data_IF_239980275403
#
_entry.id   IF_239980275403
#
_cell.length_a   1.000
_cell.length_b   1.000
_cell.length_c   1.000
_cell.angle_alpha   90.00
_cell.angle_beta   90.00
_cell.angle_gamma   90.00
#
_symmetry.space_group_name_H-M   'P 1'
#
loop_
_entity.id
_entity.type
_entity.pdbx_description
1 polymer ?
#
# COMPACT_ATOMS: atom_id res chain seq x y z
N UNK A 1 3.79 2.04 22.34
CA UNK A 1 4.99 1.08 21.36
C UNK A 1 5.87 2.27 20.86
N UNK A 2 7.64 1.96 21.17
CA UNK A 2 8.48 2.66 20.37
C UNK A 2 7.88 2.67 18.84
N UNK A 3 8.26 3.27 17.91
CA UNK A 3 7.76 3.78 16.66
C UNK A 3 8.63 4.50 15.63
N UNK A 4 8.84 4.33 14.41
CA UNK A 4 9.38 5.35 13.10
C UNK A 4 8.63 5.83 12.51
N UNK A 5 8.50 6.94 11.83
CA UNK A 5 7.60 7.19 10.80
C UNK A 5 8.83 8.01 9.97
N UNK A 6 8.44 7.40 8.39
CA UNK A 6 8.99 7.43 7.29
C UNK A 6 7.85 8.21 6.56
N UNK A 7 8.08 9.18 5.69
CA UNK A 7 7.65 10.28 5.10
C UNK A 7 8.12 10.88 3.84
N UNK A 8 7.60 11.33 2.79
CA UNK A 8 8.28 11.85 1.66
C UNK A 8 9.96 12.81 1.78
N UNK A 9 9.71 13.62 3.37
CA UNK A 9 10.72 14.53 3.57
C UNK A 9 12.02 13.92 3.99
N UNK A 10 11.86 12.88 4.40
CA UNK A 10 13.46 12.41 5.43
C UNK A 10 14.28 11.27 4.22
N UNK A 11 13.80 11.42 3.19
CA UNK A 11 14.59 10.86 2.09
C UNK A 11 16.48 10.23 2.52
N UNK A 12 17.12 10.82 2.78
CA UNK A 12 18.27 10.95 3.69
C UNK A 12 18.46 9.63 4.77
N UNK A 13 17.54 9.37 5.38
CA UNK A 13 17.52 8.93 6.37
C UNK A 13 16.34 7.30 6.39
N UNK A 14 16.12 7.37 4.53
CA UNK A 14 14.87 6.04 4.84
C UNK A 14 15.78 5.02 4.41
N UNK A 15 17.06 4.78 3.82
CA UNK A 15 17.21 3.48 4.27
C UNK A 15 17.67 3.25 5.50
N UNK A 16 18.20 3.67 6.07
CA UNK A 16 18.44 3.79 7.75
C UNK A 16 17.16 3.23 8.50
N UNK A 17 16.01 3.77 8.32
CA UNK A 17 14.65 3.48 8.81
C UNK A 17 14.24 2.40 7.97
N UNK A 18 14.61 1.79 7.27
CA UNK A 18 13.78 1.18 6.18
C UNK A 18 14.55 0.00 6.93
N UNK A 19 15.96 -0.58 6.98
CA UNK A 19 16.88 -1.42 7.44
C UNK A 19 16.60 -1.95 9.00
N UNK A 20 15.78 -0.81 9.65
CA UNK A 20 16.00 -0.99 11.41
C UNK A 20 14.16 -1.81 11.48
N UNK A 21 13.06 -0.99 10.68
CA UNK A 21 12.01 -2.17 10.43
C UNK A 21 12.26 -3.84 10.42
N UNK A 22 13.20 -4.08 9.69
CA UNK A 22 13.84 -5.79 10.01
C UNK A 22 14.39 -5.97 11.00
N UNK A 23 14.43 -5.47 11.98
CA UNK A 23 15.56 -5.89 13.17
C UNK A 23 14.75 -5.77 14.72
N UNK A 24 14.93 -6.78 15.01
CA UNK A 24 14.47 -6.40 16.80
C UNK A 24 15.50 -6.15 17.82
N UNK A 25 15.07 -5.34 19.37
CA UNK A 25 15.67 -4.54 19.59
C UNK A 25 15.24 -5.27 21.31
N UNK A 26 15.44 -4.95 22.25
CA UNK A 26 15.41 -5.23 23.60
C UNK A 26 14.42 -3.89 24.27
N UNK A 27 13.38 -4.33 24.95
CA UNK A 27 12.49 -3.58 25.31
C UNK A 27 11.79 -4.01 26.49
N UNK A 28 11.19 -3.14 27.23
CA UNK A 28 10.85 -3.94 29.01
C UNK A 28 9.18 -3.92 28.35
N UNK A 29 8.57 -4.62 28.54
CA UNK A 29 7.16 -4.89 28.57
C UNK A 29 6.43 -5.52 29.74
N UNK A 30 5.19 -4.52 30.02
CA UNK A 30 4.39 -5.14 31.15
C UNK A 30 3.63 -5.65 31.01
N UNK A 31 4.07 -7.12 31.82
CA UNK A 31 3.40 -8.45 32.03
C UNK A 31 2.54 -8.58 33.53
N UNK A 32 1.36 -8.16 33.70
CA UNK A 32 0.97 -8.65 35.01
C UNK A 32 1.21 -7.73 35.59
N UNK A 33 1.38 -6.44 35.48
CA UNK A 33 1.56 -5.22 36.50
C UNK A 33 3.46 -5.09 36.57
N UNK A 34 4.13 -6.42 36.19
CA UNK A 34 5.70 -6.71 36.22
C UNK A 34 6.76 -5.87 35.17
N UNK A 35 7.78 -5.38 35.35
CA UNK A 35 8.75 -4.96 33.95
C UNK A 35 8.90 -6.31 33.83
N UNK A 36 9.13 -6.78 32.52
CA UNK A 36 9.73 -8.34 31.65
C UNK A 36 10.52 -7.22 30.51
N UNK A 37 11.82 -8.00 30.30
CA UNK A 37 12.43 -7.56 29.19
C UNK A 37 12.67 -8.60 28.00
N UNK A 38 12.09 -8.63 27.03
CA UNK A 38 11.64 -9.02 25.78
C UNK A 38 12.57 -8.35 24.68
N UNK A 39 12.66 -9.24 23.77
CA UNK A 39 12.68 -8.73 22.35
C UNK A 39 11.72 -8.24 21.47
N UNK A 40 11.96 -7.31 21.07
CA UNK A 40 10.58 -6.19 20.53
C UNK A 40 10.94 -5.77 18.77
N UNK A 41 10.26 -6.50 17.88
CA UNK A 41 10.35 -5.98 16.82
C UNK A 41 9.77 -4.47 16.67
N UNK A 42 10.89 -3.99 15.54
CA UNK A 42 10.68 -2.25 15.71
C UNK A 42 9.19 -2.34 14.67
N UNK A 43 8.28 -1.54 14.86
CA UNK A 43 7.30 -0.47 14.67
C UNK A 43 7.38 0.76 13.58
N UNK A 44 7.44 0.83 11.86
CA UNK A 44 7.86 1.32 10.92
C UNK A 44 6.68 1.63 10.93
N UNK A 45 5.99 3.22 10.76
CA UNK A 45 4.57 3.84 10.24
C UNK A 45 5.32 4.79 8.99
N UNK A 46 4.65 4.48 7.59
CA UNK A 46 5.20 4.55 6.26
C UNK A 46 4.10 4.82 5.50
N UNK A 47 4.71 5.96 4.53
CA UNK A 47 3.59 6.18 3.04
C UNK A 47 3.62 5.14 2.43
N UNK A 48 3.41 4.90 1.46
CA UNK A 48 3.02 3.86 0.66
C UNK A 48 4.09 3.61 -0.75
N UNK A 49 4.58 5.25 -0.37
CA UNK A 49 5.70 5.55 -1.63
C UNK A 49 7.10 5.12 -0.65
N UNK A 50 6.81 4.78 0.61
CA UNK A 50 8.38 5.27 1.51
C UNK A 50 9.11 3.88 1.37
N UNK A 51 10.31 3.63 1.14
CA UNK A 51 10.92 2.37 0.99
C UNK A 51 10.69 1.75 -0.11
N UNK A 52 10.34 2.62 -1.23
CA UNK A 52 10.37 1.58 -2.67
C UNK A 52 12.13 1.41 -3.09
N UNK A 53 11.97 0.20 -3.50
CA UNK A 53 13.30 -0.09 -3.93
C UNK A 53 14.62 -0.61 -3.10
N UNK A 54 14.06 -0.52 -1.56
CA UNK A 54 14.64 -0.99 -0.35
C UNK A 54 14.31 -2.53 0.13
N UNK A 55 15.42 -3.13 -0.30
CA UNK A 55 15.63 -4.33 0.60
C UNK A 55 15.54 -4.76 2.15
N UNK A 56 14.21 -5.01 2.74
CA UNK A 56 14.50 -5.25 4.19
C UNK A 56 14.67 -6.42 4.55
N UNK A 57 15.91 -6.81 5.26
CA UNK A 57 16.65 -7.89 5.83
C UNK A 57 16.31 -8.05 7.41
N UNK A 58 15.59 -9.31 7.65
CA UNK A 58 14.95 -9.64 8.64
C UNK A 58 16.63 -10.51 9.64
N UNK A 59 16.12 -9.65 10.93
CA UNK A 59 17.02 -10.97 11.59
C UNK A 59 16.41 -12.11 11.78
N UNK A 60 17.36 -12.76 12.44
CA UNK A 60 17.10 -14.38 13.03
C UNK A 60 15.87 -14.40 14.04
N UNK A 61 15.62 -13.16 14.78
CA UNK A 61 15.27 -13.46 15.92
C UNK A 61 13.60 -13.28 15.29
N UNK A 62 13.60 -11.72 14.46
CA UNK A 62 12.59 -11.54 13.54
C UNK A 62 11.76 -12.93 12.14
N UNK A 63 12.50 -13.34 12.17
CA UNK A 63 12.02 -14.79 10.83
C UNK A 63 11.41 -15.57 12.17
N UNK A 64 12.40 -16.27 13.06
CA UNK A 64 11.69 -16.75 13.89
C UNK A 64 9.76 -16.33 14.37
N UNK A 65 10.10 -15.38 14.68
CA UNK A 65 8.94 -15.01 15.05
C UNK A 65 7.64 -14.40 14.25
N UNK A 66 7.84 -15.35 12.84
CA UNK A 66 7.24 -15.27 12.03
C UNK A 66 7.13 -14.01 10.88
N UNK A 67 8.44 -13.07 10.80
CA UNK A 67 8.84 -12.20 9.96
C UNK A 67 8.26 -11.11 9.77
N UNK A 68 8.10 -10.55 8.84
CA UNK A 68 7.87 -9.05 8.64
C UNK A 68 6.35 -8.48 8.47
N UNK A 69 5.66 -8.52 9.22
CA UNK A 69 4.12 -8.36 9.26
C UNK A 69 3.76 -6.78 8.55
N UNK A 70 3.01 -6.41 7.17
CA UNK A 70 2.68 -5.55 6.61
C UNK A 70 1.29 -5.45 7.30
N UNK A 71 0.79 -3.84 7.54
CA UNK A 71 -0.33 -3.94 8.26
C UNK A 71 -0.83 -2.70 7.60
N UNK A 72 -2.07 -2.65 6.26
CA UNK A 72 -2.25 -1.53 5.64
C UNK A 72 -3.55 -0.76 6.59
N UNK A 73 -3.29 0.43 6.46
CA UNK A 73 -4.71 1.05 6.92
C UNK A 73 -5.67 1.94 5.92
N UNK A 74 -5.12 1.32 4.59
CA UNK A 74 -6.03 1.99 3.43
C UNK A 74 -5.74 1.09 2.16
N UNK A 75 -6.63 1.15 1.04
CA UNK A 75 -6.30 0.54 -0.31
C UNK A 75 -5.90 1.60 -1.18
N UNK A 76 -5.09 1.29 -2.18
CA UNK A 76 -4.79 2.41 -3.02
C UNK A 76 -6.13 1.94 -4.02
N UNK A 77 -6.26 3.29 -5.00
CA UNK A 77 -6.74 2.58 -6.20
C UNK A 77 -6.33 1.71 -7.24
N UNK A 78 -5.16 1.54 -7.17
CA UNK A 78 -4.44 0.43 -8.07
C UNK A 78 -4.09 -0.32 -7.18
N UNK A 79 -4.25 -2.09 -7.78
CA UNK A 79 -4.33 -3.14 -7.05
C UNK A 79 -2.66 -3.43 -7.70
N UNK A 80 -1.65 -3.18 -8.41
CA UNK A 80 -0.52 -2.80 -8.33
C UNK A 80 0.43 -2.67 -6.78
N UNK A 81 -0.02 -1.46 -7.15
CA UNK A 81 0.49 -0.88 -5.40
C UNK A 81 0.20 -1.34 -4.33
N UNK A 82 -0.87 -1.90 -4.11
CA UNK A 82 -1.40 -2.66 -3.06
C UNK A 82 -0.10 -4.09 -2.77
N UNK A 83 -0.12 -4.72 -4.18
CA UNK A 83 0.31 -5.69 -4.15
C UNK A 83 2.13 -5.86 -4.35
N UNK A 84 2.97 -4.19 -4.42
CA UNK A 84 3.83 -4.01 -4.25
C UNK A 84 3.64 -3.55 -2.78
N UNK A 85 3.21 -2.94 -1.53
CA UNK A 85 3.26 -3.24 -0.70
C UNK A 85 2.84 -4.80 0.51
N UNK A 86 2.16 -5.81 -0.16
CA UNK A 86 2.27 -6.82 0.41
C UNK A 86 3.75 -7.35 -0.47
N UNK A 87 4.20 -7.21 -1.78
CA UNK A 87 5.51 -8.01 -1.76
C UNK A 87 6.56 -7.56 -0.37
N UNK A 88 6.53 -6.37 0.39
CA UNK A 88 7.52 -6.54 0.89
C UNK A 88 7.99 -7.01 2.16
N UNK A 89 7.13 -8.21 2.34
CA UNK A 89 6.60 -8.90 3.37
C UNK A 89 7.26 -11.15 2.21
N UNK A 90 8.06 -11.51 3.09
CA UNK A 90 8.03 -12.56 2.63
C UNK A 90 9.07 -12.75 1.43
N UNK A 91 9.67 -11.86 1.31
CA UNK A 91 10.40 -11.75 0.05
C UNK A 91 11.53 -12.71 0.71
N UNK A 92 12.40 -13.19 -0.81
CA UNK A 92 13.28 -14.19 -0.89
C UNK A 92 13.17 -15.71 0.65
N UNK A 93 11.88 -16.02 0.55
CA UNK A 93 11.39 -17.49 0.99
C UNK A 93 10.95 -17.23 2.54
N UNK A 94 11.52 -15.61 3.22
CA UNK A 94 11.45 -15.19 4.24
C UNK A 94 10.01 -15.45 4.83
N UNK A 95 9.49 -15.63 5.99
CA UNK A 95 8.47 -15.90 6.51
C UNK A 95 7.90 -14.52 6.47
N UNK A 96 6.24 -14.02 6.79
CA UNK A 96 5.67 -13.18 6.70
C UNK A 96 4.37 -12.97 6.67
N UNK A 97 3.66 -12.10 7.15
CA UNK A 97 1.99 -11.75 7.10
C UNK A 97 1.71 -10.34 6.29
N UNK A 98 0.62 -10.19 5.79
CA UNK A 98 0.03 -8.97 5.14
C UNK A 98 -1.67 -8.71 5.17
N UNK A 99 -2.04 -7.67 6.12
CA UNK A 99 -3.60 -7.45 6.39
C UNK A 99 -3.73 -6.07 6.18
N UNK A 100 -5.16 -5.97 5.56
CA UNK A 100 -5.42 -4.18 5.38
C UNK A 100 -6.68 -4.25 5.95
N UNK A 101 -7.06 -3.00 6.84
CA UNK A 101 -7.78 -2.61 7.48
C UNK A 101 -8.36 -1.52 7.26
N UNK A 102 -9.39 -1.38 6.19
CA UNK A 102 -10.22 -0.77 5.50
C UNK A 102 -11.35 -0.13 6.11
N UNK A 103 -11.51 1.24 6.03
CA UNK A 103 -13.03 1.91 6.19
C UNK A 103 -13.79 2.12 5.27
N UNK A 104 -15.16 1.71 5.36
CA UNK A 104 -16.10 1.54 4.51
C UNK A 104 -16.25 3.34 3.71
N UNK A 105 -15.86 4.40 5.09
CA UNK A 105 -15.44 5.73 4.46
C UNK A 105 -14.45 6.38 3.93
N UNK A 106 -13.82 5.21 3.09
CA UNK A 106 -12.62 5.32 2.98
C UNK A 106 -12.66 6.06 0.93
N UNK A 107 -12.05 6.45 0.45
CA UNK A 107 -11.98 7.17 -1.03
C UNK A 107 -12.79 6.11 -2.02
N UNK A 108 -11.91 5.13 -1.62
CA UNK A 108 -12.31 4.40 -2.47
C UNK A 108 -13.06 3.62 -2.45
N UNK A 109 -13.76 3.71 -1.24
CA UNK A 109 -15.09 2.70 -0.97
C UNK A 109 -16.24 3.66 -1.02
N UNK A 110 -16.06 5.19 -1.23
CA UNK A 110 -17.33 6.29 -1.06
C UNK A 110 -17.52 6.13 -2.55
N UNK A 111 -16.66 6.19 -3.74
CA UNK A 111 -16.62 5.93 -5.21
C UNK A 111 -17.58 4.90 -5.60
N UNK A 112 -17.34 3.51 -4.82
CA UNK A 112 -17.96 2.62 -5.25
C UNK A 112 -18.57 1.49 -4.38
N UNK A 113 -18.74 2.56 -3.22
CA UNK A 113 -20.01 1.97 -2.45
C UNK A 113 -21.62 2.05 -2.78
N UNK A 114 -21.65 1.02 -3.31
CA UNK A 114 -22.87 1.12 -3.91
C UNK A 114 -24.18 1.06 -2.92
N UNK A 115 -25.24 1.74 -3.17
CA UNK A 115 -26.42 1.36 -1.52
C UNK A 115 -26.53 0.25 -1.56
N UNK A 116 -25.80 -0.97 -2.45
CA UNK A 116 -26.50 -2.25 -2.59
C UNK A 116 -25.71 -2.55 -1.25
N UNK A 117 -24.57 -2.20 -0.84
CA UNK A 117 -23.40 -2.73 0.44
C UNK A 117 -23.84 -2.10 1.52
N UNK A 118 -24.25 -1.14 1.64
CA UNK A 118 -24.86 -0.46 2.61
C UNK A 118 -26.24 -0.81 3.16
N UNK A 119 -27.41 -1.46 2.38
CA UNK A 119 -28.41 -2.58 1.96
C UNK A 119 -28.35 -4.09 2.97
N UNK A 120 -26.60 -4.32 2.14
CA UNK A 120 -26.53 -5.27 3.02
C UNK A 120 -26.03 -5.77 4.03
N UNK A 121 -25.26 -4.61 4.57
CA UNK A 121 -24.77 -4.33 5.94
C UNK A 121 -26.01 -4.44 6.73
N UNK A 122 -27.39 -3.31 6.24
CA UNK A 122 -28.10 -3.09 7.21
C UNK A 122 -28.85 -4.50 7.69
N UNK A 123 -29.09 -5.44 6.70
CA UNK A 123 -30.05 -6.85 6.98
C UNK A 123 -28.96 -7.71 7.71
N UNK A 124 -27.71 -7.52 7.44
CA UNK A 124 -26.75 -8.29 8.60
C UNK A 124 -26.54 -7.70 10.14
N UNK A 125 -27.20 -6.92 10.18
CA UNK A 125 -27.30 -6.27 11.81
C UNK A 125 -25.93 -5.66 12.10
N UNK A 126 -24.79 -5.75 10.83
CA UNK A 126 -23.79 -4.93 11.76
C UNK A 126 -23.81 -3.67 12.40
N UNK A 127 -23.29 -3.61 13.86
CA UNK A 127 -23.52 -1.96 14.09
C UNK A 127 -21.92 -1.58 14.13
N UNK A 128 -22.31 0.22 14.24
CA UNK A 128 -21.32 0.93 13.57
C UNK A 128 -19.90 0.36 14.81
N UNK A 129 -18.61 0.35 14.22
CA UNK A 129 -17.35 0.07 15.04
C UNK A 129 -17.10 -1.47 14.71
N UNK A 130 -17.63 -2.45 14.31
CA UNK A 130 -17.76 -3.61 14.53
C UNK A 130 -16.51 -4.03 13.43
N UNK A 131 -15.77 -4.72 13.29
CA UNK A 131 -15.11 -5.62 12.14
C UNK A 131 -15.74 -6.72 11.46
N UNK A 132 -15.67 -6.19 9.87
CA UNK A 132 -16.36 -7.17 9.31
C UNK A 132 -14.94 -7.89 8.35
N UNK A 133 -15.30 -9.51 8.77
CA UNK A 133 -14.38 -10.12 7.51
C UNK A 133 -15.02 -10.82 6.91
N UNK A 134 -15.76 -10.52 5.63
CA UNK A 134 -16.70 -11.11 4.84
C UNK A 134 -15.99 -11.20 3.24
N UNK A 135 -15.62 -12.21 2.82
CA UNK A 135 -15.77 -12.43 1.28
C UNK A 135 -15.74 -11.89 0.13
N UNK A 136 -17.25 -10.82 0.64
CA UNK A 136 -18.25 -10.62 -0.59
C UNK A 136 -17.28 -8.63 -0.83
N UNK A 137 -16.95 -8.40 0.82
CA UNK A 137 -16.85 -7.11 0.60
C UNK A 137 -15.37 -7.22 0.17
N UNK A 138 -14.48 -8.25 0.27
CA UNK A 138 -13.11 -7.87 0.05
C UNK A 138 -13.19 -7.98 -1.94
N UNK A 139 -14.07 -9.08 -2.38
CA UNK A 139 -14.99 -8.93 -3.93
C UNK A 139 -15.05 -7.54 -4.48
N UNK A 140 -15.90 -6.69 -3.83
CA UNK A 140 -16.47 -5.32 -3.55
C UNK A 140 -15.10 -4.60 -3.55
N UNK A 141 -14.20 -4.46 -2.75
CA UNK A 141 -13.09 -3.78 -3.36
C UNK A 141 -12.38 -3.62 -4.44
N UNK A 142 -12.05 -5.17 -4.50
CA UNK A 142 -11.02 -5.08 -5.87
C UNK A 142 -11.93 -5.35 -7.03
N UNK A 143 -13.26 -5.39 -6.90
CA UNK A 143 -14.05 -4.75 -8.36
C UNK A 143 -14.34 -3.06 -8.67
N UNK A 144 -14.00 -2.63 -7.52
CA UNK A 144 -13.79 -0.69 -7.13
C UNK A 144 -12.47 -0.69 -7.85
N UNK A 145 -11.32 -1.52 -6.95
CA UNK A 145 -10.28 -0.54 -7.70
C UNK A 145 -10.05 -1.54 -8.99
N UNK A 146 -10.73 -2.29 -9.99
CA UNK A 146 -10.69 -2.66 -11.70
C UNK A 146 -11.15 -1.19 -12.27
N UNK A 147 -12.50 -0.97 -11.45
CA UNK A 147 -13.30 0.30 -12.46
C UNK A 147 -12.40 1.77 -12.09
N UNK A 148 -11.66 1.47 -11.11
CA UNK A 148 -10.77 2.73 -11.23
C UNK A 148 -9.64 2.93 -12.09
N UNK A 149 -9.25 1.78 -11.81
CA UNK A 149 -7.93 1.19 -13.03
C UNK A 149 -8.22 1.64 -14.47
N UNK A 150 -9.57 1.07 -15.11
CA UNK A 150 -10.38 1.32 -16.23
C UNK A 150 -10.50 2.45 -16.58
N UNK A 151 -11.31 3.48 -15.93
CA UNK A 151 -11.18 4.80 -15.70
C UNK A 151 -9.79 5.61 -16.10
N UNK A 152 -9.16 5.27 -15.50
CA UNK A 152 -7.22 5.80 -15.53
C UNK A 152 -6.59 5.11 -16.81
N UNK A 153 -7.01 4.15 -17.08
CA UNK A 153 -6.61 3.89 -18.70
C UNK A 153 -7.21 4.32 -20.01
N UNK A 154 -8.65 4.35 -19.90
CA UNK A 154 -9.59 5.32 -20.94
C UNK A 154 -9.17 6.53 -21.20
N UNK A 155 -8.99 7.55 -19.90
CA UNK A 155 -8.59 9.07 -19.71
C UNK A 155 -6.67 8.65 -20.73
N UNK A 156 -5.59 7.71 -19.74
CA UNK A 156 -4.31 7.88 -20.26
C UNK A 156 -4.53 7.60 -21.69
N UNK A 157 -5.10 6.62 -22.40
CA UNK A 157 -5.33 6.25 -23.68
C UNK A 157 -5.87 7.76 -24.43
N UNK A 158 -7.04 7.91 -24.33
CA UNK A 158 -7.24 9.33 -25.05
C UNK A 158 -6.33 10.64 -24.84
N UNK A 159 -5.41 10.68 -24.03
CA UNK A 159 -4.26 11.42 -23.64
C UNK A 159 -3.03 11.14 -24.77
N UNK A 160 -3.01 10.07 -25.40
CA UNK A 160 -1.97 9.59 -25.65
C UNK A 160 -2.67 9.51 -27.51
N UNK A 161 -3.75 9.59 -27.48
CA UNK A 161 -4.47 9.74 -29.08
C UNK A 161 -4.21 11.41 -29.22
N UNK A 162 -4.70 12.48 -28.32
CA UNK A 162 -4.04 13.70 -28.80
C UNK A 162 -2.57 13.79 -29.02
N UNK A 163 -1.69 13.41 -28.18
CA UNK A 163 -0.39 14.07 -28.27
C UNK A 163 0.49 13.02 -29.71
N UNK A 164 -0.63 11.70 -30.17
CA UNK A 164 -0.25 11.24 -31.51
C UNK A 164 -0.43 12.43 -32.66
N UNK A 165 -1.33 12.93 -32.56
CA UNK A 165 -1.92 14.15 -33.66
C UNK A 165 -1.01 15.12 -33.28
N UNK A 166 -0.19 15.70 -32.21
CA UNK A 166 0.77 16.49 -31.68
C UNK A 166 2.09 15.80 -32.53
N UNK A 167 2.62 14.86 -32.26
CA UNK A 167 3.47 14.33 -32.65
C UNK A 167 3.71 13.83 -33.90
N UNK A 168 2.80 13.84 -34.44
CA UNK A 168 2.87 13.71 -36.70
C UNK A 168 2.89 15.03 -36.92
N UNK A 169 2.32 16.13 -36.40
CA UNK A 169 2.67 17.74 -36.67
C UNK A 169 4.03 18.20 -36.27
N UNK A 170 4.43 17.57 -35.07
CA UNK A 170 5.67 17.90 -34.54
C UNK A 170 6.75 17.71 -35.69
N UNK A 171 7.03 16.43 -36.41
CA UNK A 171 7.56 15.48 -37.08
C UNK A 171 7.34 16.18 -38.48
N UNK A 172 6.42 16.64 -39.02
CA UNK A 172 6.23 17.12 -40.55
C UNK A 172 7.15 18.70 -40.43
N UNK A 173 7.40 19.34 -38.96
CA UNK A 173 8.15 20.45 -38.92
C UNK A 173 9.49 20.18 -38.71
N UNK A 174 9.71 19.38 -38.21
CA UNK A 174 11.23 18.88 -37.89
C UNK A 174 11.83 18.44 -39.24
N UNK A 175 11.26 17.86 -39.98
CA UNK A 175 11.86 17.07 -41.26
C UNK A 175 11.31 18.58 -42.09
N UNK A 176 10.79 19.76 -42.48
CA UNK A 176 11.00 20.89 -42.95
C UNK A 176 12.40 21.54 -42.39
N UNK A 177 12.68 21.77 -41.21
CA UNK A 177 13.38 22.50 -40.46
C UNK A 177 14.69 22.20 -41.16
N UNK A 178 14.99 20.60 -40.82
CA UNK A 178 16.14 19.54 -41.26
C UNK A 178 16.40 19.52 -42.56
N UNK A 179 15.62 19.87 -43.35
CA UNK A 179 15.93 19.93 -45.23
C UNK A 179 16.26 21.31 -45.44
N UNK A 180 16.02 22.63 -44.49
CA UNK A 180 16.07 23.83 -44.58
C UNK A 180 17.35 24.36 -44.12
N UNK A 181 18.12 23.80 -43.37
CA UNK A 181 19.32 23.67 -42.60
C UNK A 181 20.30 22.65 -43.02
#
# INVERSE_FOLDING_TARGET
IPHQVLNAKLHQKEADIVALAGQSQKGTVMVDGKPVERMLGNVTIATNMAGRGTDIKLSPEVKAAGGLAIIGTERHESRRVDRQLRGRSGRQGDPGSSVFYVSLEDNLMRLFANERIARVMDRLGFKDGEMIEHSMITRSIENAQKKVEENHFGVRKRLLEYDDVMNKQRTVVYEKRHRAA
#
